data_IF_317651247419
#
_entry.id   IF_317651247419
#
_cell.length_a   1.000
_cell.length_b   1.000
_cell.length_c   1.000
_cell.angle_alpha   90.00
_cell.angle_beta   90.00
_cell.angle_gamma   90.00
#
_symmetry.space_group_name_H-M   'P 1'
#
loop_
_entity.id
_entity.type
_entity.pdbx_description
1 polymer ?
#
# COMPACT_ATOMS: atom_id res chain seq x y z
N UNK A 1 -39.83 25.46 4.53
CA UNK A 1 -38.70 26.20 5.51
C UNK A 1 -37.53 24.66 5.74
N UNK A 2 -36.36 24.95 5.62
CA UNK A 2 -35.06 23.99 5.31
C UNK A 2 -34.33 23.68 6.54
N UNK A 3 -34.48 22.89 7.36
CA UNK A 3 -33.58 22.77 8.74
C UNK A 3 -32.37 22.88 8.31
N UNK A 4 -31.42 23.82 8.49
CA UNK A 4 -29.44 23.80 8.65
C UNK A 4 -29.36 23.01 8.75
N UNK A 5 -28.81 21.85 7.87
CA UNK A 5 -27.52 20.99 8.36
C UNK A 5 -26.71 20.89 9.70
N UNK A 6 -26.74 19.88 10.46
CA UNK A 6 -25.14 20.35 11.29
C UNK A 6 -24.07 20.36 11.15
N UNK A 7 -22.77 20.28 11.74
CA UNK A 7 -22.07 20.53 11.36
C UNK A 7 -21.25 19.04 11.11
N UNK A 8 -21.00 18.72 9.71
CA UNK A 8 -20.48 17.09 9.71
C UNK A 8 -19.04 17.08 9.72
N UNK A 9 -18.66 16.74 11.40
CA UNK A 9 -17.34 16.38 11.89
C UNK A 9 -16.17 15.69 11.01
N UNK A 10 -15.32 16.84 9.98
CA UNK A 10 -14.12 16.08 9.60
C UNK A 10 -13.44 15.41 10.54
N UNK A 11 -13.57 13.95 10.44
CA UNK A 11 -12.65 13.56 11.25
C UNK A 11 -11.25 13.43 10.45
N UNK A 12 -10.60 14.17 10.59
CA UNK A 12 -8.95 14.04 10.13
C UNK A 12 -8.29 12.88 10.51
N UNK A 13 -8.03 11.90 9.90
CA UNK A 13 -7.26 10.55 9.47
C UNK A 13 -6.32 10.81 10.35
N UNK A 14 -5.97 10.49 11.53
CA UNK A 14 -4.44 11.03 11.81
C UNK A 14 -3.85 10.25 10.64
N UNK A 15 -2.86 10.83 10.17
CA UNK A 15 -1.96 10.75 9.73
C UNK A 15 -1.24 9.80 10.36
N UNK A 16 -0.91 8.04 9.77
CA UNK A 16 -0.15 7.68 10.37
C UNK A 16 1.02 7.78 10.00
N UNK A 17 2.05 6.98 10.86
CA UNK A 17 3.20 7.45 11.22
C UNK A 17 4.28 7.12 10.52
N UNK A 18 5.21 8.10 10.53
CA UNK A 18 5.92 8.01 9.51
C UNK A 18 7.03 6.86 9.60
N UNK A 19 7.22 5.62 8.59
CA UNK A 19 7.94 4.74 8.85
C UNK A 19 9.10 5.51 9.55
N UNK A 20 9.77 4.57 10.10
CA UNK A 20 11.12 4.93 11.11
C UNK A 20 12.04 5.16 10.31
N UNK A 21 13.08 5.93 10.22
CA UNK A 21 13.96 5.91 9.22
C UNK A 21 15.10 4.71 8.52
N UNK A 22 14.85 3.91 8.08
CA UNK A 22 15.19 2.58 7.85
C UNK A 22 14.01 1.53 7.28
N UNK A 23 12.71 1.84 7.42
CA UNK A 23 11.92 0.87 7.04
C UNK A 23 11.06 1.54 5.12
N UNK A 24 11.80 1.32 4.73
CA UNK A 24 11.67 1.52 3.07
C UNK A 24 10.49 0.48 2.34
N UNK A 25 10.31 -0.86 3.17
CA UNK A 25 9.84 -1.79 2.89
C UNK A 25 8.90 -2.62 3.75
N UNK A 26 7.60 -2.51 3.47
CA UNK A 26 6.37 -3.39 4.19
C UNK A 26 5.58 -4.82 3.54
N UNK A 27 5.73 -5.48 4.80
CA UNK A 27 4.50 -6.88 4.86
C UNK A 27 3.73 -6.49 4.80
N UNK A 28 2.68 -7.45 3.93
CA UNK A 28 1.16 -6.92 4.49
C UNK A 28 0.56 -7.75 3.30
N UNK A 29 -0.90 -8.05 3.51
CA UNK A 29 -1.76 -8.72 2.94
C UNK A 29 -2.45 -8.35 2.17
N UNK A 30 -3.05 -8.24 0.46
CA UNK A 30 -3.81 -7.89 -0.19
C UNK A 30 -5.02 -7.98 -0.04
N UNK A 31 -5.67 -6.62 0.27
CA UNK A 31 -7.07 -6.84 1.01
C UNK A 31 -8.08 -6.79 -0.29
N UNK A 32 -7.64 -6.25 -1.39
CA UNK A 32 -8.37 -5.80 -2.36
C UNK A 32 -8.04 -5.17 -3.91
N UNK A 33 -8.76 -4.93 -4.73
CA UNK A 33 -8.30 -4.53 -5.57
C UNK A 33 -8.96 -2.98 -6.31
N UNK A 34 -8.07 -1.96 -6.46
CA UNK A 34 -9.08 -0.81 -6.81
C UNK A 34 -9.30 -0.23 -7.99
N UNK A 35 -10.36 0.29 -8.59
CA UNK A 35 -10.50 0.59 -10.06
C UNK A 35 -10.76 1.90 -9.92
N UNK A 36 -10.53 2.83 -10.86
CA UNK A 36 -11.12 4.02 -10.92
C UNK A 36 -10.72 4.43 -12.34
N UNK A 37 -12.50 5.15 -13.06
CA UNK A 37 -12.54 5.28 -14.71
C UNK A 37 -11.42 6.72 -14.57
N UNK A 38 -11.36 7.31 -13.79
CA UNK A 38 -10.75 8.46 -13.92
C UNK A 38 -9.18 8.84 -13.20
N UNK A 39 -8.15 8.69 -13.81
CA UNK A 39 -6.70 8.20 -13.39
C UNK A 39 -5.91 8.90 -14.34
N UNK A 40 -4.64 9.26 -14.07
CA UNK A 40 -3.59 9.82 -14.20
C UNK A 40 -2.80 8.52 -15.33
N UNK A 41 -2.51 9.26 -16.87
CA UNK A 41 -2.46 8.25 -17.73
C UNK A 41 -1.49 7.07 -17.42
N UNK A 42 -0.64 7.22 -16.30
CA UNK A 42 0.21 6.44 -15.54
C UNK A 42 -0.58 4.76 -14.68
N UNK A 43 -1.47 5.29 -14.53
CA UNK A 43 -1.88 3.96 -14.11
C UNK A 43 -3.41 2.81 -14.99
N UNK A 44 -3.09 3.84 -15.88
CA UNK A 44 -4.40 3.11 -16.90
C UNK A 44 -3.70 1.50 -17.52
N UNK A 45 -2.80 1.12 -17.41
CA UNK A 45 -2.77 -0.01 -17.70
C UNK A 45 -2.11 -1.23 -16.15
N UNK A 46 -2.18 -0.66 -14.93
CA UNK A 46 -1.68 -1.11 -13.96
C UNK A 46 -2.79 -1.35 -13.02
N UNK A 47 -2.47 -2.53 -12.30
CA UNK A 47 -3.41 -2.97 -11.18
C UNK A 47 -3.20 -2.02 -9.84
N UNK A 48 -3.84 -1.75 -9.18
CA UNK A 48 -3.79 -0.44 -8.33
C UNK A 48 -4.52 -1.67 -6.85
N UNK A 49 -3.36 -2.20 -5.60
CA UNK A 49 -4.12 -2.83 -4.87
C UNK A 49 -4.13 -1.90 -3.16
N UNK A 50 -5.14 -2.42 -2.44
CA UNK A 50 -4.98 -2.24 -1.07
C UNK A 50 -4.30 -3.10 -0.48
N UNK A 51 -3.14 -2.45 0.54
CA UNK A 51 -2.82 -3.94 1.15
C UNK A 51 -2.50 -3.11 2.22
N UNK A 52 -3.56 -4.44 3.55
CA UNK A 52 -3.32 -4.48 4.62
C UNK A 52 -2.02 -4.64 5.28
N UNK A 53 -0.97 -3.40 6.33
CA UNK A 53 0.58 -3.64 6.31
C UNK A 53 0.27 -5.15 7.56
N UNK A 54 0.90 -5.98 7.81
CA UNK A 54 1.22 -7.23 8.27
C UNK A 54 2.65 -6.38 9.45
N UNK A 55 2.22 -7.08 10.76
CA UNK A 55 3.71 -7.65 10.91
C UNK A 55 4.24 -9.03 10.49
N UNK A 56 5.37 -9.37 11.00
CA UNK A 56 6.35 -10.95 10.77
C UNK A 56 5.37 -12.42 11.29
N UNK A 57 4.90 -12.11 12.34
CA UNK A 57 3.68 -12.77 12.73
C UNK A 57 2.74 -13.15 11.99
N UNK A 58 2.30 -12.27 10.98
CA UNK A 58 1.08 -12.28 10.12
C UNK A 58 0.04 -11.56 11.01
N UNK A 59 -0.03 -11.07 11.90
CA UNK A 59 -0.98 -9.79 12.16
C UNK A 59 -1.47 -9.03 11.72
N UNK A 60 -2.53 -8.21 11.35
CA UNK A 60 -2.11 -6.96 10.68
C UNK A 60 -2.64 -5.89 11.86
N UNK A 61 -2.11 -4.97 10.93
CA UNK A 61 -1.92 -3.61 11.72
C UNK A 61 -3.10 -2.81 11.46
N UNK A 62 -3.52 -1.52 12.47
CA UNK A 62 -4.67 -0.36 11.77
C UNK A 62 -4.20 -0.03 10.33
N UNK A 63 -2.65 -0.24 9.98
CA UNK A 63 -2.61 0.41 9.00
C UNK A 63 -2.62 0.21 7.25
N UNK A 64 -2.59 0.69 5.86
CA UNK A 64 -3.01 0.24 4.96
C UNK A 64 -1.95 0.75 4.15
N UNK A 65 -1.17 0.23 2.66
CA UNK A 65 -1.07 1.20 2.04
C UNK A 65 -1.95 0.70 0.50
N UNK A 66 -1.81 1.51 -0.56
CA UNK A 66 -2.20 1.77 -1.58
C UNK A 66 -1.28 1.46 -2.59
N UNK A 67 -0.86 0.29 -3.67
CA UNK A 67 0.19 -0.40 -4.47
C UNK A 67 -0.15 -0.63 -5.66
N UNK A 68 0.92 0.01 -6.60
CA UNK A 68 0.75 -1.03 -8.14
C UNK A 68 1.50 -2.39 -7.67
N UNK A 69 0.61 -2.45 -8.33
CA UNK A 69 0.90 -4.69 -8.82
C UNK A 69 1.75 -4.51 -9.70
N UNK A 70 3.35 -5.23 -9.55
CA UNK A 70 3.75 -5.49 -10.87
C UNK A 70 4.60 -6.53 -10.75
N UNK A 71 4.11 -7.93 -10.09
CA UNK A 71 4.22 -9.22 -9.77
C UNK A 71 2.84 -9.62 -10.41
N UNK A 72 1.70 -9.50 -9.91
CA UNK A 72 0.53 -9.91 -10.88
C UNK A 72 0.06 -10.60 -8.90
N UNK A 73 -0.12 -9.98 -8.34
CA UNK A 73 -0.30 -10.32 -6.96
C UNK A 73 -1.67 -10.19 -6.79
N UNK A 74 -2.29 -11.12 -6.14
CA UNK A 74 -4.01 -11.38 -5.80
C UNK A 74 -4.75 -11.05 -4.38
N UNK A 75 -5.78 -11.19 -4.39
CA UNK A 75 -6.38 -10.99 -2.93
C UNK A 75 -6.27 -12.04 -2.09
N UNK A 76 -5.56 -11.61 -0.63
CA UNK A 76 -5.07 -12.72 0.36
C UNK A 76 -3.66 -13.19 -0.06
N UNK A 77 -3.05 -12.57 -1.03
CA UNK A 77 -1.19 -13.07 -0.93
C UNK A 77 -0.70 -12.19 -0.19
N UNK A 78 0.26 -12.66 1.20
CA UNK A 78 1.10 -12.16 1.51
C UNK A 78 2.34 -11.58 0.31
N UNK A 79 2.73 -9.87 0.52
CA UNK A 79 3.30 -9.24 -0.20
C UNK A 79 4.16 -8.54 0.32
N UNK A 80 5.15 -8.45 -0.57
CA UNK A 80 6.22 -7.05 -0.57
C UNK A 80 5.94 -6.01 -0.88
N UNK A 81 5.94 -5.10 -0.28
CA UNK A 81 5.41 -3.33 -0.67
C UNK A 81 6.49 -2.75 -0.46
N UNK A 82 7.50 -1.99 -1.53
CA UNK A 82 8.69 -0.80 -1.50
C UNK A 82 7.69 0.60 -1.66
N UNK A 83 8.00 0.89 -0.20
CA UNK A 83 6.97 2.29 -0.24
C UNK A 83 7.99 3.76 -0.01
N UNK A 84 8.91 3.66 -1.32
CA UNK A 84 10.04 4.94 -1.74
C UNK A 84 9.56 5.13 -3.37
N UNK A 85 9.22 6.35 -3.23
CA UNK A 85 8.70 6.73 -5.03
C UNK A 85 9.94 6.83 -5.51
N UNK A 86 11.34 6.80 -5.00
CA UNK A 86 12.54 6.68 -6.11
C UNK A 86 12.56 5.17 -6.82
N UNK A 87 12.88 4.33 -5.92
CA UNK A 87 12.70 2.87 -5.92
C UNK A 87 11.38 2.42 -6.84
N UNK A 88 10.11 2.75 -6.69
CA UNK A 88 8.79 2.41 -6.83
C UNK A 88 8.83 2.90 -8.65
N UNK A 89 9.79 3.70 -8.71
CA UNK A 89 9.53 4.54 -10.23
C UNK A 89 10.92 3.57 -11.10
N UNK A 90 11.85 3.34 -10.48
CA UNK A 90 12.93 1.94 -11.14
C UNK A 90 12.66 0.70 -11.17
N UNK A 91 11.72 0.02 -10.61
CA UNK A 91 11.12 -1.14 -10.63
C UNK A 91 10.11 -0.74 -11.79
N UNK A 92 9.63 -0.08 -11.72
CA UNK A 92 8.12 0.22 -12.64
C UNK A 92 8.62 1.11 -14.10
N UNK A 93 9.69 1.15 -14.46
CA UNK A 93 10.53 1.91 -15.49
C UNK A 93 10.03 2.89 -16.30
N UNK A 94 9.39 3.81 -15.44
CA UNK A 94 8.94 5.25 -15.08
C UNK A 94 9.13 6.09 -14.76
N UNK A 95 10.78 6.42 -15.21
CA UNK A 95 11.04 8.27 -14.70
C UNK A 95 9.75 9.20 -14.73
N UNK A 96 9.67 9.93 -13.21
CA UNK A 96 8.53 10.67 -13.50
C UNK A 96 7.73 10.66 -13.29
N UNK A 97 7.01 9.21 -13.44
CA UNK A 97 5.62 8.71 -12.31
C UNK A 97 4.99 9.48 -11.05
N UNK A 98 4.08 9.21 -11.32
CA UNK A 98 3.03 9.57 -9.95
C UNK A 98 2.86 8.81 -8.87
N UNK A 99 3.93 8.18 -8.65
CA UNK A 99 3.76 6.87 -7.77
C UNK A 99 4.80 6.64 -6.90
N UNK A 100 4.59 5.98 -5.16
CA UNK A 100 4.82 5.90 -4.30
C UNK A 100 5.23 4.65 -3.97
N UNK A 101 4.34 3.57 -3.80
CA UNK A 101 4.07 2.17 -3.69
C UNK A 101 3.84 1.85 -4.81
N UNK A 102 4.83 0.39 -3.80
CA UNK A 102 4.87 -0.64 -5.54
C UNK A 102 5.13 -2.41 -4.72
N UNK A 103 4.22 -3.44 -4.91
CA UNK A 103 4.21 -4.56 -4.71
C UNK A 103 5.58 -4.96 -5.39
N UNK A 104 6.74 -5.34 -4.77
CA UNK A 104 7.98 -6.18 -5.72
C UNK A 104 7.95 -7.64 -5.11
N UNK A 105 6.93 -8.40 -4.81
CA UNK A 105 7.35 -9.89 -4.30
C UNK A 105 6.29 -10.32 -3.58
N UNK A 106 5.45 -11.37 -3.73
CA UNK A 106 4.39 -12.31 -3.09
C UNK A 106 5.59 -13.27 -2.30
N UNK A 107 4.91 -13.39 -1.15
CA UNK A 107 6.08 -13.56 0.00
C UNK A 107 5.56 -15.17 0.34
N UNK A 108 6.34 -16.18 0.00
CA UNK A 108 6.05 -17.53 0.30
C UNK A 108 6.02 -17.78 1.74
N UNK A 109 7.30 -17.46 2.70
CA UNK A 109 6.70 -17.82 4.06
C UNK A 109 7.94 -16.91 4.51
N UNK A 110 7.89 -17.01 5.86
CA UNK A 110 8.36 -15.53 6.96
C UNK A 110 8.84 -16.30 8.06
N UNK A 111 10.39 -16.32 8.39
CA UNK A 111 11.25 -17.39 9.20
C UNK A 111 11.33 -16.06 10.73
N UNK A 112 11.05 -16.20 11.37
CA UNK A 112 11.66 -15.41 12.22
C UNK A 112 12.83 -16.17 13.54
N UNK A 113 13.48 -15.69 13.33
CA UNK A 113 14.96 -16.34 14.22
C UNK A 113 15.10 -15.79 15.70
N UNK A 114 14.86 -16.69 16.79
CA UNK A 114 15.21 -16.45 18.00
C UNK A 114 16.38 -15.79 18.54
N UNK A 115 16.94 -14.46 18.56
CA UNK A 115 18.28 -14.59 19.72
C UNK A 115 18.41 -15.41 20.93
N UNK A 116 18.89 -16.38 20.88
CA UNK A 116 19.08 -17.12 22.45
C UNK A 116 20.12 -16.13 23.43
#
# INVERSE_FOLDING_TARGET
>A
MVRPGGPRGRRHRRHAPRPRRGEAVILGRVAGEITATIRHPFYGARKLLVVEKTRPDGTPTADYVIAVDSVGAGVGELVLVLDEGNGARQVLAAEGAPVRSVVVGIVDAVHEVDEA
#
